data_IF_124366546828
#
_entry.id   IF_124366546828
#
_cell.length_a   1.000
_cell.length_b   1.000
_cell.length_c   1.000
_cell.angle_alpha   90.00
_cell.angle_beta   90.00
_cell.angle_gamma   90.00
#
_symmetry.space_group_name_H-M   'P 1'
#
loop_
_entity.id
_entity.type
_entity.pdbx_description
1 polymer ?
#
# COMPACT_ATOMS: atom_id res chain seq x y z
N UNK A 1 -6.61 -2.85 8.08
CA UNK A 1 -5.99 -1.33 7.12
C UNK A 1 -6.96 -0.66 6.06
N UNK A 2 -6.81 -1.72 4.91
CA UNK A 2 -8.07 -1.70 3.88
C UNK A 2 -9.35 -0.80 4.20
N UNK A 3 -10.32 -1.64 5.40
CA UNK A 3 -11.08 -0.97 6.17
C UNK A 3 -11.25 0.03 6.34
N UNK A 4 -10.56 0.85 7.15
CA UNK A 4 -9.88 1.50 7.86
C UNK A 4 -9.85 3.05 6.98
N UNK A 5 -8.81 2.15 5.98
CA UNK A 5 -8.73 3.98 4.92
C UNK A 5 -9.97 3.96 4.26
N UNK A 6 -10.88 2.91 4.21
CA UNK A 6 -12.15 3.48 3.27
C UNK A 6 -13.03 4.15 3.96
N UNK A 7 -12.92 3.59 5.53
CA UNK A 7 -13.83 4.30 6.32
C UNK A 7 -13.32 5.89 6.60
N UNK A 8 -11.67 6.16 6.45
CA UNK A 8 -11.66 7.42 6.26
C UNK A 8 -11.23 7.82 4.93
N UNK A 9 -12.13 7.96 3.74
CA UNK A 9 -12.54 8.83 2.88
C UNK A 9 -11.70 8.20 1.19
N UNK A 10 -11.09 6.83 1.84
CA UNK A 10 -10.41 6.75 0.60
C UNK A 10 -11.23 6.62 -1.34
N UNK A 11 -12.50 6.26 -0.78
CA UNK A 11 -13.70 5.90 -1.77
C UNK A 11 -13.43 7.25 -2.28
N UNK A 12 -13.83 8.51 -1.57
CA UNK A 12 -14.45 9.52 -1.96
C UNK A 12 -12.98 10.04 -2.78
N UNK A 13 -11.80 9.84 -2.10
CA UNK A 13 -10.68 10.62 -2.72
C UNK A 13 -10.28 10.12 -4.21
N UNK A 14 -10.62 8.83 -4.20
CA UNK A 14 -10.47 7.87 -5.34
C UNK A 14 -11.63 8.69 -6.72
N UNK A 15 -13.01 9.04 -6.32
CA UNK A 15 -13.84 9.30 -6.90
C UNK A 15 -12.96 10.98 -7.01
N UNK A 16 -13.06 11.78 -6.70
CA UNK A 16 -12.37 12.79 -7.06
C UNK A 16 -11.19 12.64 -7.90
N UNK A 17 -10.03 11.53 -8.18
CA UNK A 17 -9.19 11.58 -8.83
C UNK A 17 -9.24 10.26 -10.07
N UNK A 18 -11.03 10.03 -9.96
CA UNK A 18 -10.89 9.44 -11.49
C UNK A 18 -11.10 9.80 -12.93
N UNK A 19 -11.80 11.02 -13.14
CA UNK A 19 -11.32 11.87 -14.04
C UNK A 19 -9.95 12.03 -14.52
N UNK A 20 -8.68 11.74 -14.04
CA UNK A 20 -7.75 11.29 -14.10
C UNK A 20 -7.03 10.11 -14.42
N UNK A 21 -7.86 8.84 -14.08
CA UNK A 21 -7.48 7.71 -14.06
C UNK A 21 -6.63 6.79 -15.13
N UNK A 22 -6.06 7.78 -16.11
CA UNK A 22 -5.48 7.13 -17.04
C UNK A 22 -3.83 7.67 -16.59
N UNK A 23 -3.68 8.11 -15.97
CA UNK A 23 -2.50 8.73 -15.60
C UNK A 23 -1.65 7.48 -14.70
N UNK A 24 -0.22 7.29 -15.40
CA UNK A 24 0.09 6.28 -14.58
C UNK A 24 0.55 6.37 -13.12
N UNK A 25 0.39 7.37 -12.28
CA UNK A 25 0.60 7.50 -10.94
C UNK A 25 -0.37 7.19 -10.27
N UNK A 26 -1.84 6.91 -10.78
CA UNK A 26 -3.22 6.45 -10.39
C UNK A 26 -3.10 4.82 -10.40
N UNK A 27 -2.31 4.21 -11.47
CA UNK A 27 -2.57 2.85 -11.50
C UNK A 27 -1.64 2.04 -9.94
N UNK A 28 -2.38 2.43 -8.93
CA UNK A 28 -1.28 1.82 -7.47
C UNK A 28 -2.43 0.75 -7.24
N UNK A 29 -2.33 0.15 -6.40
CA UNK A 29 -3.11 -0.72 -5.74
C UNK A 29 -4.12 0.46 -4.77
N UNK A 30 -5.33 -0.11 -4.62
CA UNK A 30 -6.05 1.10 -4.29
C UNK A 30 -6.75 1.83 -5.16
N UNK A 31 -6.15 2.81 -5.94
CA UNK A 31 -6.72 3.34 -7.14
C UNK A 31 -7.54 2.13 -8.31
N UNK A 32 -6.92 1.90 -8.79
CA UNK A 32 -7.04 0.92 -9.70
C UNK A 32 -8.15 -0.19 -9.84
N UNK A 33 -8.23 -0.42 -8.27
CA UNK A 33 -9.28 -1.47 -7.93
C UNK A 33 -10.95 -0.49 -7.48
N UNK A 34 -10.71 0.46 -6.98
CA UNK A 34 -12.32 1.21 -7.05
C UNK A 34 -12.38 2.03 -8.53
N UNK A 35 -11.40 2.14 -9.34
CA UNK A 35 -12.04 2.41 -11.01
C UNK A 35 -12.69 1.90 -11.69
N UNK A 36 -11.98 0.54 -11.47
CA UNK A 36 -13.15 -1.02 -12.01
C UNK A 36 -14.38 -0.33 -11.07
N UNK A 37 -14.66 -0.27 -9.99
CA UNK A 37 -15.64 0.06 -9.47
C UNK A 37 -16.58 0.66 -9.98
N UNK A 38 -15.88 2.30 -10.03
CA UNK A 38 -16.84 3.27 -11.15
C UNK A 38 -16.81 3.21 -12.07
N UNK A 39 -16.17 2.23 -12.54
CA UNK A 39 -16.14 2.04 -14.10
C UNK A 39 -17.26 0.94 -14.42
N UNK A 40 -18.13 0.05 -13.38
CA UNK A 40 -19.30 -0.52 -13.13
C UNK A 40 -18.94 -2.15 -13.25
N UNK A 41 -17.82 -2.35 -13.58
CA UNK A 41 -17.44 -3.71 -13.99
C UNK A 41 -17.19 -4.75 -12.33
N UNK A 42 -16.82 -4.08 -11.49
CA UNK A 42 -17.05 -4.54 -9.90
C UNK A 42 -17.82 -3.93 -8.77
N UNK A 43 -18.25 -4.80 -8.10
CA UNK A 43 -19.18 -4.46 -6.71
C UNK A 43 -17.53 -3.69 -5.78
N UNK A 44 -18.41 -2.17 -5.01
CA UNK A 44 -17.76 -1.99 -4.00
C UNK A 44 -16.99 -2.91 -3.15
N UNK A 45 -17.19 -3.64 -2.03
CA UNK A 45 -17.21 -4.83 -1.76
C UNK A 45 -16.15 -5.81 -2.53
N UNK A 46 -16.32 -5.97 -3.72
CA UNK A 46 -15.05 -6.96 -3.99
C UNK A 46 -13.61 -5.85 -4.66
N UNK A 47 -14.23 -4.99 -4.84
CA UNK A 47 -13.04 -4.12 -5.28
C UNK A 47 -12.10 -3.78 -3.88
N UNK A 48 -12.84 -4.06 -2.87
CA UNK A 48 -12.60 -3.40 -1.87
C UNK A 48 -11.54 -4.70 -1.18
N UNK A 49 -11.55 -5.85 -1.45
CA UNK A 49 -11.31 -7.16 -0.92
C UNK A 49 -9.67 -7.49 -1.81
N UNK A 50 -10.18 -7.46 -3.00
CA UNK A 50 -9.06 -7.57 -4.42
C UNK A 50 -7.68 -6.22 -3.87
N UNK A 51 -8.26 -4.97 -3.08
CA UNK A 51 -7.31 -4.35 -2.50
C UNK A 51 -6.25 -4.87 -1.25
N UNK A 52 -7.30 -5.61 -0.66
CA UNK A 52 -6.34 -5.99 0.57
C UNK A 52 -5.08 -7.37 -0.27
N UNK A 53 -6.07 -7.57 -0.93
CA UNK A 53 -5.44 -9.38 -1.35
C UNK A 53 -4.09 -8.51 -2.68
N UNK A 54 -3.99 -7.70 -3.51
CA UNK A 54 -3.10 -7.10 -3.88
C UNK A 54 -2.13 -6.31 -2.97
N UNK A 55 -2.30 -5.62 -2.15
CA UNK A 55 -1.75 -5.14 -0.91
C UNK A 55 -1.07 -6.21 -0.27
N UNK A 56 -1.35 -7.64 -0.36
CA UNK A 56 -0.53 -8.70 0.52
C UNK A 56 0.37 -9.16 -0.31
N UNK A 57 0.30 -9.33 -1.52
CA UNK A 57 0.65 -9.40 -2.88
C UNK A 57 1.86 -8.93 -2.77
N UNK A 58 2.06 -7.33 -2.92
CA UNK A 58 2.82 -6.30 -2.91
C UNK A 58 3.87 -6.57 -1.65
N UNK A 59 3.32 -6.24 -0.43
CA UNK A 59 4.41 -6.83 0.63
C UNK A 59 4.92 -7.76 0.31
N UNK A 60 4.40 -9.34 0.07
CA UNK A 60 5.07 -10.18 -0.42
C UNK A 60 6.22 -9.91 -1.51
N UNK A 61 6.07 -9.51 -2.22
CA UNK A 61 6.70 -8.80 -3.53
C UNK A 61 7.86 -7.98 -2.77
N UNK A 62 7.24 -6.97 -2.13
CA UNK A 62 8.52 -6.21 -1.42
C UNK A 62 9.83 -7.08 -0.75
N UNK A 63 9.13 -8.23 0.20
CA UNK A 63 10.03 -8.64 1.20
C UNK A 63 10.89 -9.90 0.42
N UNK A 64 10.18 -10.14 -0.74
CA UNK A 64 10.58 -11.32 -1.49
C UNK A 64 12.25 -10.08 -2.10
N UNK A 65 12.08 -9.06 -2.16
CA UNK A 65 12.74 -8.45 -2.98
C UNK A 65 14.21 -7.77 -1.73
N UNK A 66 13.70 -6.88 -1.02
CA UNK A 66 14.60 -6.61 0.04
C UNK A 66 15.32 -7.98 0.65
N UNK A 67 14.67 -9.53 0.81
CA UNK A 67 15.58 -10.57 1.30
C UNK A 67 16.91 -10.68 0.24
N UNK A 68 17.29 -9.64 -0.95
CA UNK A 68 18.47 -10.19 -1.60
C UNK A 68 19.14 -9.16 -1.59
N UNK A 69 18.93 -8.16 -0.93
CA UNK A 69 19.37 -7.15 -0.09
C UNK A 69 20.48 -6.93 0.34
N UNK A 70 21.95 -6.90 0.23
CA UNK A 70 23.26 -7.25 0.94
C UNK A 70 23.38 -5.95 1.85
N UNK A 71 23.77 -5.80 3.25
CA UNK A 71 23.83 -4.88 3.82
C UNK A 71 22.72 -3.95 4.60
N UNK A 72 21.91 -4.63 4.37
CA UNK A 72 20.73 -4.37 5.35
C UNK A 72 20.17 -4.88 6.34
N UNK A 73 20.84 -4.16 7.56
CA UNK A 73 20.13 -4.12 9.38
C UNK A 73 18.80 -4.07 9.44
N UNK A 74 18.06 -4.82 9.94
CA UNK A 74 16.71 -5.76 9.50
C UNK A 74 16.18 -5.46 11.33
N UNK A 75 15.20 -4.31 11.20
CA UNK A 75 14.49 -4.33 12.73
C UNK A 75 13.33 -4.82 12.57
N UNK A 76 12.74 -5.33 13.96
CA UNK A 76 11.45 -5.73 13.72
C UNK A 76 10.18 -5.01 13.45
N UNK A 77 9.03 -4.49 13.36
CA UNK A 77 7.79 -3.90 13.83
C UNK A 77 7.46 -3.49 14.92
N UNK A 78 8.35 -4.27 15.90
CA UNK A 78 7.61 -3.66 17.19
C UNK A 78 9.04 -3.38 18.16
N UNK A 79 9.98 -3.10 16.76
CA UNK A 79 11.54 -2.55 17.68
C UNK A 79 11.24 -0.87 18.00
N UNK A 80 11.53 -0.92 19.15
CA UNK A 80 11.08 0.67 19.17
C UNK A 80 12.15 1.78 18.32
N UNK A 81 11.85 3.02 17.84
CA UNK A 81 12.32 4.39 17.31
C UNK A 81 13.60 4.15 17.66
N UNK A 82 13.42 4.46 19.12
CA UNK A 82 14.70 5.29 19.76
C UNK A 82 16.03 4.16 19.79
N UNK A 83 15.69 2.45 19.68
CA UNK A 83 17.23 1.76 19.08
C UNK A 83 17.30 2.26 18.12
N UNK A 84 16.42 2.09 17.43
CA UNK A 84 16.89 1.78 15.09
C UNK A 84 17.71 3.57 15.55
N UNK A 85 17.08 4.67 15.65
CA UNK A 85 18.20 5.50 15.91
C UNK A 85 19.41 5.95 16.33
N UNK A 86 19.38 5.04 17.64
CA UNK A 86 20.64 4.63 18.32
C UNK A 86 22.03 4.08 17.51
N UNK A 87 21.19 2.66 16.69
CA UNK A 87 22.12 1.41 15.88
C UNK A 87 22.40 2.78 14.22
N UNK A 88 21.80 3.70 14.23
CA UNK A 88 21.92 4.41 12.90
C UNK A 88 23.06 5.74 13.08
N UNK A 89 23.09 6.21 14.83
CA UNK A 89 23.93 6.40 15.38
C UNK A 89 25.57 6.40 15.69
N UNK A 90 25.14 5.38 16.01
CA UNK A 90 26.88 4.19 16.89
C UNK A 90 27.06 3.50 14.97
N UNK A 91 26.66 4.01 13.82
CA UNK A 91 27.56 3.38 12.94
C UNK A 91 27.65 4.25 11.82
N UNK A 92 27.54 5.42 12.15
CA UNK A 92 28.30 6.55 11.39
C UNK A 92 29.76 7.08 12.11
#
# INVERSE_FOLDING_TARGET
>A
RVDIMAASGLVDEAKVLYPHRKLNALHTVGYRELFSHFDGEWTLEFALDEIKKNTRRFAKRQITWFKRTENVQWFDYTTPPAEIINFIKSSL
#
